data_IF_948043034033
#
_entry.id   IF_948043034033
#
_cell.length_a   1.000
_cell.length_b   1.000
_cell.length_c   1.000
_cell.angle_alpha   90.00
_cell.angle_beta   90.00
_cell.angle_gamma   90.00
#
_symmetry.space_group_name_H-M   'P 1'
#
loop_
_entity.id
_entity.type
_entity.pdbx_description
1 polymer ?
#
# COMPACT_ATOMS: atom_id res chain seq x y z
N UNK A 1 -64.97 19.20 6.67
CA UNK A 1 -63.82 18.57 5.89
C UNK A 1 -63.43 19.62 4.99
N UNK A 2 -64.15 20.50 4.35
CA UNK A 2 -63.42 21.63 3.82
C UNK A 2 -62.51 22.43 4.18
N UNK A 3 -62.78 23.22 5.28
CA UNK A 3 -62.09 24.08 5.99
C UNK A 3 -60.61 23.55 6.09
N UNK A 4 -60.34 22.31 6.73
CA UNK A 4 -59.07 21.21 6.81
C UNK A 4 -58.40 21.57 5.64
N UNK A 5 -58.43 21.29 4.38
CA UNK A 5 -57.82 21.13 3.24
C UNK A 5 -57.22 22.76 2.45
N UNK A 6 -58.36 23.51 2.72
CA UNK A 6 -57.74 24.99 2.73
C UNK A 6 -56.35 25.83 3.28
N UNK A 7 -56.38 24.88 4.58
CA UNK A 7 -54.81 25.34 5.79
C UNK A 7 -54.21 24.57 5.14
N UNK A 8 -54.37 23.73 4.42
CA UNK A 8 -53.01 22.38 4.19
C UNK A 8 -52.66 22.95 2.77
N UNK A 9 -52.91 23.85 1.51
CA UNK A 9 -53.39 24.20 0.65
C UNK A 9 -52.68 25.60 0.72
N UNK A 10 -52.95 26.52 2.18
CA UNK A 10 -51.81 27.60 1.83
C UNK A 10 -50.80 27.23 2.48
N UNK A 11 -50.37 26.15 3.30
CA UNK A 11 -49.22 26.22 3.86
C UNK A 11 -48.13 25.52 2.96
N UNK A 12 -49.24 24.32 1.81
CA UNK A 12 -47.81 24.06 0.73
C UNK A 12 -47.77 25.09 -0.40
N UNK A 13 -48.16 26.37 -0.58
CA UNK A 13 -47.88 27.51 -1.41
C UNK A 13 -47.20 28.55 -0.58
N UNK A 14 -47.51 28.39 0.67
CA UNK A 14 -46.19 29.50 1.20
C UNK A 14 -45.16 28.78 1.77
N UNK A 15 -44.91 27.29 1.51
CA UNK A 15 -43.72 26.33 1.11
C UNK A 15 -43.04 26.80 0.27
N UNK A 16 -44.05 26.31 -1.03
CA UNK A 16 -43.39 26.13 -2.25
C UNK A 16 -43.07 27.62 -2.90
N UNK A 17 -43.57 28.79 -2.23
CA UNK A 17 -42.98 30.20 -2.25
C UNK A 17 -41.68 30.82 -2.16
N UNK A 18 -41.36 29.72 -0.64
CA UNK A 18 -40.29 29.85 0.31
C UNK A 18 -39.12 29.06 -0.80
N UNK A 19 -39.11 27.64 -0.94
CA UNK A 19 -38.70 27.26 -2.15
C UNK A 19 -37.74 27.79 -3.27
N UNK A 20 -38.62 28.29 -3.52
CA UNK A 20 -38.88 29.21 -4.97
C UNK A 20 -37.99 30.14 -5.13
N UNK A 21 -37.99 31.02 -3.50
CA UNK A 21 -36.74 32.03 -2.80
C UNK A 21 -35.44 31.37 -2.86
N UNK A 22 -35.53 30.57 -2.67
CA UNK A 22 -33.91 29.87 -2.32
C UNK A 22 -33.36 29.80 -3.65
N UNK A 23 -34.03 29.41 -4.57
CA UNK A 23 -33.63 28.90 -6.16
C UNK A 23 -33.31 30.49 -6.97
N UNK A 24 -33.82 31.75 -6.67
CA UNK A 24 -33.07 32.87 -7.10
C UNK A 24 -31.55 32.85 -7.03
N UNK A 25 -30.66 32.19 -8.16
CA UNK A 25 -29.64 32.22 -8.29
C UNK A 25 -29.58 33.52 -8.50
N UNK A 26 -28.73 34.84 -7.62
CA UNK A 26 -28.71 35.96 -8.32
C UNK A 26 -27.35 35.95 -9.17
N UNK A 27 -27.73 35.98 -10.29
CA UNK A 27 -27.37 36.20 -11.42
C UNK A 27 -26.30 37.59 -11.44
N UNK A 28 -25.09 37.40 -11.08
CA UNK A 28 -24.10 38.60 -10.94
C UNK A 28 -23.62 39.21 -12.30
N UNK A 29 -24.28 40.41 -12.37
CA UNK A 29 -23.76 41.04 -13.48
C UNK A 29 -22.12 40.72 -14.05
N UNK A 30 -22.48 40.75 -15.53
CA UNK A 30 -21.19 40.38 -16.32
C UNK A 30 -19.71 41.17 -15.63
N UNK A 31 -19.90 42.09 -15.00
CA UNK A 31 -18.90 42.97 -14.81
C UNK A 31 -17.96 42.50 -13.30
N UNK A 32 -19.51 41.80 -12.74
CA UNK A 32 -18.92 41.66 -11.27
C UNK A 32 -18.31 40.54 -10.97
N UNK A 33 -19.05 39.22 -11.90
CA UNK A 33 -18.02 37.96 -12.31
C UNK A 33 -16.64 38.06 -12.71
N UNK A 34 -16.17 39.11 -13.50
CA UNK A 34 -14.59 39.53 -14.03
C UNK A 34 -14.36 40.27 -12.82
N UNK A 35 -14.56 41.28 -11.96
CA UNK A 35 -13.99 41.62 -10.44
C UNK A 35 -14.11 40.17 -9.70
N UNK A 36 -15.03 39.62 -9.28
CA UNK A 36 -14.65 38.52 -8.56
C UNK A 36 -13.59 37.55 -8.81
N UNK A 37 -13.42 37.46 -10.25
CA UNK A 37 -12.26 36.42 -11.16
C UNK A 37 -11.24 36.96 -10.80
N UNK A 38 -11.14 38.64 -10.78
CA UNK A 38 -9.72 39.17 -11.14
C UNK A 38 -9.13 39.08 -9.32
N UNK A 39 -10.05 39.15 -8.21
CA UNK A 39 -9.60 39.28 -7.21
C UNK A 39 -9.56 37.75 -6.68
N UNK A 40 -9.91 36.52 -7.36
CA UNK A 40 -9.73 35.38 -6.84
C UNK A 40 -8.43 35.10 -7.49
N UNK A 41 -7.88 35.42 -8.60
CA UNK A 41 -6.72 35.17 -9.53
C UNK A 41 -5.48 36.11 -8.59
N UNK A 42 -5.93 37.30 -8.20
CA UNK A 42 -5.18 37.91 -7.41
C UNK A 42 -4.83 37.01 -5.89
N UNK A 43 -5.33 36.88 -5.31
CA UNK A 43 -5.58 35.94 -4.05
C UNK A 43 -4.96 34.84 -4.33
N UNK A 44 -5.32 33.96 -5.77
CA UNK A 44 -4.46 32.66 -5.84
C UNK A 44 -3.20 33.01 -5.97
N UNK A 45 -2.61 34.05 -6.90
CA UNK A 45 -1.27 34.51 -7.23
C UNK A 45 -0.46 35.44 -6.02
N UNK A 46 -0.93 35.28 -5.27
CA UNK A 46 -0.12 36.07 -3.68
C UNK A 46 -0.21 34.79 -2.54
N UNK A 47 -1.03 33.99 -2.84
CA UNK A 47 -1.36 32.22 -1.88
C UNK A 47 0.31 31.65 -2.39
N UNK A 48 0.45 31.61 -4.21
CA UNK A 48 1.11 30.81 -4.85
C UNK A 48 3.06 31.27 -4.50
N UNK A 49 2.52 32.50 -4.27
CA UNK A 49 4.29 33.01 -4.28
C UNK A 49 4.29 33.61 -2.30
N UNK A 50 3.34 33.42 -1.63
CA UNK A 50 3.67 33.38 -0.29
C UNK A 50 4.04 32.17 0.76
N UNK A 51 3.28 30.81 -0.22
CA UNK A 51 3.08 29.85 0.61
C UNK A 51 4.72 29.14 0.67
N UNK A 52 5.58 29.17 -0.81
CA UNK A 52 6.84 28.52 -0.53
C UNK A 52 7.79 29.85 0.27
N UNK A 53 7.61 30.73 0.73
CA UNK A 53 8.34 31.36 1.61
C UNK A 53 7.87 31.17 2.95
N UNK A 54 7.06 30.92 3.71
CA UNK A 54 6.27 30.23 4.84
C UNK A 54 6.99 28.59 4.98
N UNK A 55 7.08 27.92 4.07
CA UNK A 55 7.88 26.40 4.20
C UNK A 55 9.11 26.26 4.18
N UNK A 56 9.96 27.78 4.11
CA UNK A 56 11.15 27.79 4.42
C UNK A 56 11.07 28.13 5.95
N UNK A 57 10.45 28.46 6.88
CA UNK A 57 10.10 28.24 8.69
C UNK A 57 10.55 26.88 8.94
N UNK A 58 10.43 25.81 8.49
CA UNK A 58 10.89 24.65 8.91
C UNK A 58 11.99 23.98 8.78
N UNK A 59 12.54 24.86 10.21
CA UNK A 59 14.31 24.85 10.31
C UNK A 59 14.48 24.32 11.25
N UNK A 60 13.86 23.54 11.97
CA UNK A 60 14.19 22.50 13.36
C UNK A 60 14.76 21.58 12.81
N UNK A 61 15.93 21.00 13.68
CA UNK A 61 16.82 19.59 14.24
C UNK A 61 15.55 18.93 14.25
N UNK A 62 14.41 19.08 15.17
CA UNK A 62 13.63 18.04 15.48
C UNK A 62 12.50 17.90 14.45
N UNK A 63 12.06 16.67 13.79
CA UNK A 63 11.15 16.11 12.84
C UNK A 63 9.41 16.62 13.39
N UNK A 64 9.08 16.50 14.67
CA UNK A 64 8.11 16.85 15.40
C UNK A 64 7.55 18.40 15.64
N UNK A 65 9.05 19.11 15.72
CA UNK A 65 8.05 20.67 15.18
C UNK A 65 8.34 21.32 14.38
N UNK A 66 8.83 20.62 13.11
CA UNK A 66 8.46 20.61 11.80
C UNK A 66 7.59 20.47 11.43
N UNK A 67 7.03 19.45 11.92
CA UNK A 67 5.06 18.92 11.59
C UNK A 67 4.15 19.83 12.32
N UNK A 68 4.47 19.99 13.37
CA UNK A 68 3.68 20.77 14.10
C UNK A 68 3.31 22.36 13.49
N UNK A 69 4.76 22.87 13.16
CA UNK A 69 4.89 24.22 12.63
C UNK A 69 4.22 24.14 10.82
N UNK A 70 3.97 23.20 10.23
CA UNK A 70 3.40 22.91 8.74
C UNK A 70 2.18 23.33 8.75
N UNK A 71 1.72 23.55 7.46
CA UNK A 71 0.11 23.67 7.15
C UNK A 71 0.29 22.78 6.24
N UNK A 72 -1.17 21.89 6.85
CA UNK A 72 -1.73 21.06 6.35
C UNK A 72 -1.82 20.58 5.21
N UNK A 73 -2.60 21.91 4.87
CA UNK A 73 -3.27 22.02 2.89
C UNK A 73 -1.89 21.91 2.24
N UNK A 74 -1.43 22.90 2.62
CA UNK A 74 0.44 22.55 1.82
C UNK A 74 1.39 21.69 1.64
N UNK A 75 1.55 21.03 2.67
CA UNK A 75 1.79 19.50 2.87
C UNK A 75 0.99 18.48 1.86
N UNK A 76 0.09 18.48 1.99
CA UNK A 76 -1.06 17.72 1.10
C UNK A 76 -0.64 17.97 -0.74
N UNK A 77 -0.45 19.48 -0.74
CA UNK A 77 -0.68 19.91 -1.97
C UNK A 77 0.66 19.58 -2.52
N UNK A 78 2.12 19.41 -1.73
CA UNK A 78 3.30 18.87 -1.77
C UNK A 78 3.36 17.71 -2.15
N UNK A 79 2.81 16.78 -1.19
CA UNK A 79 2.85 15.08 -1.03
C UNK A 79 1.90 14.54 -2.66
N UNK A 80 0.73 14.86 -2.78
CA UNK A 80 0.33 15.16 -4.21
C UNK A 80 1.21 15.56 -5.49
N UNK A 81 2.16 17.01 -5.82
CA UNK A 81 2.82 17.12 -6.52
C UNK A 81 4.32 16.24 -6.48
N UNK A 82 4.82 15.41 -5.66
CA UNK A 82 5.90 14.70 -5.30
C UNK A 82 5.66 13.37 -4.76
N UNK A 83 4.34 12.98 -5.36
CA UNK A 83 3.66 11.61 -5.17
C UNK A 83 5.12 10.43 -6.31
N UNK A 84 5.52 11.17 -7.27
CA UNK A 84 6.52 10.32 -8.30
C UNK A 84 7.62 10.47 -7.93
N UNK A 85 8.80 8.98 -7.87
CA UNK A 85 9.25 9.24 -7.36
C UNK A 85 10.70 10.05 -8.66
N UNK A 86 11.45 10.81 -8.05
CA UNK A 86 12.32 11.42 -8.94
C UNK A 86 13.77 10.52 -8.60
N UNK A 87 14.41 10.01 -8.96
CA UNK A 87 15.77 9.29 -8.08
C UNK A 87 16.72 10.34 -8.31
N UNK A 88 17.03 11.08 -9.28
CA UNK A 88 18.14 11.89 -9.45
C UNK A 88 18.04 13.62 -8.03
N UNK A 89 16.50 13.61 -7.27
CA UNK A 89 16.75 14.68 -6.53
C UNK A 89 16.77 13.74 -5.28
N UNK A 90 16.26 12.45 -5.24
CA UNK A 90 16.30 11.96 -4.04
C UNK A 90 17.62 10.82 -3.59
N UNK A 91 18.29 10.52 -4.36
CA UNK A 91 19.77 9.88 -3.98
C UNK A 91 20.90 10.32 -4.98
N UNK A 92 21.75 10.40 -4.25
CA UNK A 92 22.92 10.83 -4.92
C UNK A 92 23.42 9.82 -5.90
N UNK A 93 23.35 9.83 -7.14
CA UNK A 93 23.77 9.02 -8.40
C UNK A 93 25.25 8.98 -8.75
N UNK A 94 25.97 7.63 -9.29
CA UNK A 94 27.26 7.73 -9.29
C UNK A 94 27.12 7.25 -11.04
N UNK A 95 28.53 7.91 -11.78
CA UNK A 95 28.61 7.87 -13.53
C UNK A 95 28.59 6.31 -13.11
N UNK A 96 27.71 5.66 -13.89
CA UNK A 96 27.13 4.37 -14.66
C UNK A 96 28.38 2.71 -14.60
N UNK A 97 30.02 3.61 -15.23
CA UNK A 97 30.80 2.93 -14.97
C UNK A 97 31.49 3.06 -14.00
N UNK A 98 31.46 3.90 -13.00
CA UNK A 98 31.60 3.89 -11.75
C UNK A 98 30.92 2.39 -10.77
N UNK A 99 29.38 2.98 -11.24
CA UNK A 99 28.31 1.77 -10.12
C UNK A 99 28.45 0.42 -11.09
N UNK A 100 29.14 0.22 -12.18
CA UNK A 100 29.04 -1.41 -12.66
C UNK A 100 30.64 -1.73 -12.30
N UNK A 101 31.41 -0.71 -11.78
CA UNK A 101 32.51 -1.79 -11.61
C UNK A 101 32.57 -1.62 -9.99
N UNK A 102 31.78 -1.57 -9.37
CA UNK A 102 30.98 -1.73 -7.82
C UNK A 102 30.37 -2.68 -7.65
N UNK A 103 29.29 -2.93 -8.68
CA UNK A 103 28.36 -3.65 -8.88
C UNK A 103 29.39 -5.27 -9.06
N UNK A 104 30.08 -5.28 -9.99
CA UNK A 104 31.13 -6.41 -10.02
C UNK A 104 31.89 -7.40 -8.81
N UNK A 105 32.41 -5.63 -8.17
CA UNK A 105 32.97 -6.04 -7.00
C UNK A 105 31.97 -6.66 -5.61
N UNK A 106 30.84 -6.41 -5.97
CA UNK A 106 29.89 -6.95 -4.76
C UNK A 106 29.05 -8.13 -5.02
N UNK A 107 28.73 -8.36 -6.38
CA UNK A 107 28.06 -9.53 -6.47
C UNK A 107 28.38 -10.60 -7.78
N UNK A 108 29.42 -11.28 -7.20
CA UNK A 108 29.96 -12.68 -7.81
C UNK A 108 29.18 -13.12 -8.78
N UNK A 109 30.14 -13.45 -10.23
CA UNK A 109 29.49 -13.59 -11.25
C UNK A 109 28.56 -12.37 -12.42
N UNK A 110 28.70 -11.17 -11.76
CA UNK A 110 28.23 -10.19 -13.07
C UNK A 110 29.83 -9.97 -13.82
N UNK A 111 29.63 -9.67 -15.03
CA UNK A 111 30.77 -8.76 -15.36
C UNK A 111 30.88 -8.06 -16.36
N UNK A 112 31.35 -7.04 -16.73
CA UNK A 112 31.30 -5.76 -17.77
C UNK A 112 30.12 -4.63 -17.33
N UNK A 113 29.19 -4.50 -18.29
CA UNK A 113 28.18 -3.56 -18.21
C UNK A 113 26.56 -3.87 -17.73
N UNK A 114 26.50 -4.97 -17.35
CA UNK A 114 25.48 -5.94 -17.22
C UNK A 114 24.96 -5.77 -15.91
N UNK A 115 23.55 -5.94 -15.46
CA UNK A 115 22.99 -6.56 -14.08
C UNK A 115 22.77 -8.43 -13.88
N UNK A 116 22.58 -8.79 -15.12
CA UNK A 116 22.44 -9.86 -15.29
C UNK A 116 23.31 -11.21 -14.68
N UNK A 117 23.19 -11.63 -13.85
CA UNK A 117 23.92 -12.88 -13.25
C UNK A 117 23.27 -14.17 -13.34
N UNK A 118 24.06 -15.41 -14.31
CA UNK A 118 23.60 -17.08 -14.12
C UNK A 118 23.77 -17.70 -12.54
N UNK A 119 22.49 -18.42 -11.94
CA UNK A 119 22.86 -18.86 -10.84
C UNK A 119 22.49 -20.16 -11.27
N UNK A 120 23.90 -20.97 -11.05
CA UNK A 120 23.61 -22.12 -10.89
C UNK A 120 23.55 -22.86 -9.87
N UNK A 121 23.02 -24.39 -9.95
CA UNK A 121 22.78 -25.43 -8.92
C UNK A 121 23.38 -26.75 -8.99
N UNK A 122 24.10 -27.23 -7.97
CA UNK A 122 24.94 -28.81 -8.40
C UNK A 122 24.19 -29.24 -8.35
N UNK A 123 22.33 -29.44 -7.96
CA UNK A 123 21.29 -30.18 -7.66
C UNK A 123 20.44 -30.07 -8.06
N UNK A 124 19.51 -31.18 -9.15
CA UNK A 124 18.60 -30.71 -9.86
C UNK A 124 17.19 -29.91 -8.90
N UNK A 125 16.16 -29.49 -9.73
CA UNK A 125 15.45 -28.68 -9.26
C UNK A 125 14.59 -29.06 -8.37
N UNK A 126 14.46 -29.50 -7.38
CA UNK A 126 12.61 -30.05 -6.24
C UNK A 126 11.84 -28.71 -6.15
N UNK A 127 11.17 -29.51 -6.38
CA UNK A 127 9.76 -28.30 -6.94
C UNK A 127 8.43 -28.94 -6.08
N UNK A 128 8.71 -27.73 -4.62
CA UNK A 128 7.84 -27.81 -3.65
C UNK A 128 7.23 -26.93 -3.36
N UNK A 129 6.11 -27.45 -2.88
CA UNK A 129 5.33 -26.20 -2.40
C UNK A 129 5.93 -24.98 -1.36
N UNK A 130 5.26 -23.93 -2.26
CA UNK A 130 6.03 -22.62 -0.98
C UNK A 130 4.82 -21.62 -0.95
N UNK A 131 5.20 -21.19 0.62
CA UNK A 131 4.18 -20.50 1.51
C UNK A 131 4.91 -19.69 1.95
N UNK A 132 4.95 -18.14 1.52
CA UNK A 132 5.26 -17.00 2.16
C UNK A 132 4.26 -16.15 3.07
N UNK A 133 4.38 -16.00 4.68
CA UNK A 133 3.46 -15.79 5.39
C UNK A 133 4.23 -14.22 5.67
N UNK A 134 3.86 -13.16 5.50
CA UNK A 134 4.25 -12.05 5.96
C UNK A 134 3.35 -11.42 7.18
N UNK A 135 3.78 -11.37 7.90
CA UNK A 135 3.32 -11.20 9.46
C UNK A 135 2.95 -9.35 9.36
N UNK A 136 1.44 -9.10 9.84
CA UNK A 136 1.50 -7.26 9.80
C UNK A 136 2.38 -7.29 11.29
N UNK A 137 2.82 -5.67 11.36
CA UNK A 137 3.44 -5.32 12.67
C UNK A 137 4.37 -6.50 13.50
N UNK A 138 4.95 -7.50 12.97
CA UNK A 138 5.21 -8.31 13.79
C UNK A 138 6.86 -7.42 14.18
N UNK A 139 7.35 -7.56 15.43
CA UNK A 139 8.40 -6.97 15.96
C UNK A 139 9.31 -8.22 17.05
N UNK A 140 10.18 -8.39 16.88
CA UNK A 140 11.28 -9.56 17.70
C UNK A 140 10.83 -8.87 19.20
N UNK A 141 10.40 -7.72 19.39
CA UNK A 141 9.72 -7.54 20.94
C UNK A 141 8.87 -8.45 21.45
N UNK A 142 8.08 -8.87 20.86
CA UNK A 142 6.91 -10.17 21.16
C UNK A 142 7.60 -11.20 21.34
N UNK A 143 8.62 -11.65 20.86
CA UNK A 143 9.43 -13.02 20.78
C UNK A 143 9.81 -13.13 22.32
N UNK A 144 9.13 -14.51 23.33
CA UNK A 144 9.98 -14.70 24.42
C UNK A 144 11.48 -14.88 24.03
N UNK A 145 12.31 -15.62 22.82
CA UNK A 145 13.75 -15.55 22.44
C UNK A 145 14.04 -14.46 22.75
N UNK A 146 13.79 -12.79 22.29
CA UNK A 146 14.27 -11.89 22.17
C UNK A 146 13.74 -10.51 23.86
N UNK A 147 13.40 -11.19 24.20
CA UNK A 147 13.61 -11.40 25.65
C UNK A 147 12.02 -10.50 26.31
N UNK A 148 11.34 -10.89 25.61
CA UNK A 148 9.65 -10.78 25.92
C UNK A 148 9.17 -11.85 27.37
N UNK A 149 9.15 -11.24 28.24
CA UNK A 149 8.58 -12.01 29.53
C UNK A 149 7.34 -12.61 29.10
N UNK A 150 5.97 -11.82 28.45
CA UNK A 150 5.31 -12.20 28.28
C UNK A 150 5.32 -13.25 27.32
N UNK A 151 4.58 -14.52 27.25
CA UNK A 151 4.52 -15.78 26.44
C UNK A 151 3.55 -15.36 25.39
N UNK A 152 3.88 -14.31 25.08
CA UNK A 152 2.54 -13.83 23.62
C UNK A 152 2.45 -14.62 22.41
N UNK A 153 3.80 -15.27 21.95
CA UNK A 153 4.40 -15.88 20.77
C UNK A 153 5.05 -17.42 20.66
N UNK A 154 3.76 -18.25 21.57
CA UNK A 154 4.99 -19.27 22.17
C UNK A 154 5.18 -20.56 20.98
N UNK A 155 4.01 -20.20 19.68
CA UNK A 155 3.81 -20.92 18.93
C UNK A 155 5.22 -20.40 17.87
N UNK A 156 5.25 -19.23 17.80
CA UNK A 156 6.46 -18.59 16.49
C UNK A 156 7.83 -19.24 17.13
N UNK A 157 7.77 -18.94 18.69
CA UNK A 157 9.09 -19.17 19.59
C UNK A 157 9.78 -20.54 18.68
N UNK A 158 8.72 -21.34 19.05
CA UNK A 158 8.46 -23.15 19.18
C UNK A 158 9.24 -23.82 17.71
N UNK A 159 8.37 -23.05 16.74
CA UNK A 159 9.04 -23.15 15.36
C UNK A 159 10.37 -22.46 14.73
N UNK A 160 10.64 -21.35 15.42
CA UNK A 160 11.98 -20.94 15.36
C UNK A 160 12.92 -21.77 15.69
N UNK A 161 12.81 -22.61 17.06
CA UNK A 161 13.71 -24.00 17.27
C UNK A 161 13.89 -24.61 16.05
N UNK A 162 12.91 -25.10 15.51
CA UNK A 162 12.69 -25.61 14.48
C UNK A 162 13.22 -26.02 13.12
N UNK A 163 13.81 -24.75 13.25
CA UNK A 163 13.65 -23.54 11.59
C UNK A 163 14.75 -23.10 11.50
N UNK A 164 15.37 -22.76 10.33
CA UNK A 164 16.31 -21.68 9.82
C UNK A 164 16.37 -20.22 10.68
N UNK A 165 16.41 -20.03 11.44
CA UNK A 165 16.09 -18.80 11.41
C UNK A 165 17.62 -17.83 11.26
N UNK A 166 16.95 -16.66 11.05
CA UNK A 166 17.93 -14.79 10.61
C UNK A 166 17.68 -14.32 12.06
N UNK A 167 18.43 -14.38 12.41
CA UNK A 167 18.44 -13.40 13.65
C UNK A 167 18.84 -11.89 13.83
N UNK A 168 18.92 -11.39 12.15
CA UNK A 168 19.64 -10.19 11.68
C UNK A 168 18.95 -9.96 10.82
N UNK A 169 17.39 -10.07 10.70
CA UNK A 169 16.61 -9.82 9.87
C UNK A 169 15.51 -8.68 10.12
N UNK A 170 15.74 -7.24 9.05
CA UNK A 170 14.91 -6.53 9.28
C UNK A 170 14.32 -6.25 8.55
N UNK A 171 13.00 -5.12 9.03
CA UNK A 171 12.27 -4.74 8.09
C UNK A 171 12.57 -3.84 7.40
N UNK A 172 12.32 -3.84 5.49
CA UNK A 172 12.89 -2.17 4.91
C UNK A 172 12.53 -1.21 5.23
N UNK A 173 11.20 -0.86 5.88
CA UNK A 173 10.32 0.08 5.75
C UNK A 173 9.40 -0.15 7.01
N UNK A 174 8.94 0.71 7.51
CA UNK A 174 7.74 1.01 8.44
C UNK A 174 6.45 1.14 8.15
N UNK A 175 6.20 0.31 6.90
CA UNK A 175 4.54 0.47 6.03
C UNK A 175 4.65 -0.78 5.69
N UNK A 176 3.68 -1.47 5.94
CA UNK A 176 3.73 -2.46 5.25
C UNK A 176 3.83 -2.50 3.22
N UNK A 177 3.06 -1.62 2.49
CA UNK A 177 3.58 -1.57 1.47
C UNK A 177 5.03 -1.63 0.92
N UNK A 178 5.47 -1.05 1.77
CA UNK A 178 7.10 -1.74 1.85
C UNK A 178 7.76 -2.34 1.92
N UNK A 179 7.44 -3.34 2.70
CA UNK A 179 7.71 -4.84 2.84
C UNK A 179 7.02 -5.47 1.86
N UNK A 180 5.78 -5.16 0.98
CA UNK A 180 5.43 -5.96 -0.03
C UNK A 180 6.72 -5.73 -1.43
N UNK A 181 6.80 -4.18 -1.46
CA UNK A 181 7.13 -4.26 -2.53
C UNK A 181 8.59 -4.41 -2.70
N UNK A 182 9.25 -4.21 -1.84
CA UNK A 182 10.62 -5.29 -1.37
C UNK A 182 10.52 -6.94 -1.02
N UNK A 183 9.38 -7.57 -0.61
CA UNK A 183 9.32 -9.00 -0.91
C UNK A 183 9.31 -9.70 -2.36
N UNK A 184 8.38 -8.55 -2.93
CA UNK A 184 7.63 -9.52 -3.91
C UNK A 184 8.65 -8.73 -5.47
N UNK A 185 8.82 -7.58 -5.30
CA UNK A 185 9.74 -7.20 -6.62
C UNK A 185 11.59 -7.61 -6.25
N UNK A 186 11.76 -7.52 -5.08
CA UNK A 186 12.99 -7.91 -4.73
C UNK A 186 14.12 -6.40 -4.84
N UNK A 187 13.41 -5.22 -4.63
CA UNK A 187 13.78 -3.81 -4.55
C UNK A 187 13.71 -3.02 -3.10
N UNK A 188 14.89 -2.54 -2.69
CA UNK A 188 15.09 -1.90 -1.59
C UNK A 188 13.89 -0.87 -1.68
N UNK A 189 13.00 -0.47 -0.43
CA UNK A 189 12.15 0.70 -1.03
C UNK A 189 12.98 2.04 -1.56
N UNK A 190 12.52 2.48 -2.21
CA UNK A 190 13.09 4.10 -2.47
C UNK A 190 11.80 5.21 -1.92
N UNK A 191 12.81 6.39 -2.19
CA UNK A 191 11.98 7.79 -1.90
C UNK A 191 10.64 7.47 -2.88
N UNK A 192 9.51 8.69 -2.08
CA UNK A 192 8.28 9.00 -2.68
C UNK A 192 7.50 7.61 -2.79
N UNK A 193 6.18 7.64 -3.24
CA UNK A 193 5.15 6.05 -3.24
C UNK A 193 5.62 5.07 -3.56
N UNK A 194 5.09 4.24 -2.43
CA UNK A 194 5.54 2.36 -2.81
C UNK A 194 4.92 2.17 -4.36
N UNK A 195 5.69 1.08 -5.09
CA UNK A 195 5.55 0.88 -6.29
C UNK A 195 3.77 0.01 -5.89
N UNK A 196 3.68 -0.17 -5.08
CA UNK A 196 2.46 -1.30 -4.90
C UNK A 196 0.93 -0.19 -5.05
N UNK A 197 1.36 0.74 -4.91
CA UNK A 197 0.30 1.92 -4.58
C UNK A 197 0.29 3.06 -6.10
N UNK A 198 1.38 3.14 -6.69
CA UNK A 198 1.29 3.66 -8.24
C UNK A 198 0.46 3.21 -9.48
N UNK A 199 -0.21 3.77 -10.15
CA UNK A 199 -1.03 3.70 -11.08
C UNK A 199 -0.57 2.90 -12.43
N UNK A 200 0.84 2.66 -12.32
CA UNK A 200 1.91 1.83 -13.43
C UNK A 200 2.18 0.77 -12.58
N UNK A 201 1.90 0.06 -11.52
CA UNK A 201 2.38 -0.89 -10.76
C UNK A 201 1.83 -2.50 -11.80
N UNK A 202 1.57 -2.37 -12.73
CA UNK A 202 1.07 -3.94 -13.12
C UNK A 202 2.47 -4.06 -14.07
N UNK A 203 2.05 -5.62 -14.50
CA UNK A 203 3.14 -5.79 -15.27
C UNK A 203 4.87 -5.80 -15.33
N UNK A 204 4.91 -6.09 -13.79
CA UNK A 204 6.52 -5.93 -13.40
C UNK A 204 6.62 -7.37 -12.72
N UNK A 205 8.02 -7.58 -13.42
CA UNK A 205 8.63 -8.79 -13.07
C UNK A 205 9.03 -8.86 -11.70
N UNK A 206 8.38 -9.92 -10.97
CA UNK A 206 8.21 -10.11 -9.27
C UNK A 206 8.69 -11.49 -9.34
N UNK A 207 8.12 -11.97 -8.17
CA UNK A 207 8.32 -13.31 -7.64
C UNK A 207 7.68 -14.12 -8.03
N UNK A 208 6.63 -13.90 -8.44
CA UNK A 208 5.11 -14.27 -9.26
C UNK A 208 5.94 -15.43 -10.21
N UNK A 209 6.38 -13.68 -11.36
CA UNK A 209 6.75 -13.98 -12.67
C UNK A 209 7.82 -15.13 -12.43
N UNK A 210 8.60 -15.63 -11.64
CA UNK A 210 9.41 -16.80 -11.43
C UNK A 210 9.03 -18.10 -11.42
N UNK A 211 8.05 -18.21 -10.51
CA UNK A 211 7.16 -19.23 -10.06
C UNK A 211 6.55 -19.48 -11.10
N UNK A 212 5.77 -18.95 -11.62
CA UNK A 212 4.67 -19.24 -12.78
C UNK A 212 5.60 -19.37 -13.72
N UNK A 213 6.69 -19.24 -14.63
CA UNK A 213 7.80 -20.00 -15.36
C UNK A 213 7.72 -21.04 -15.25
N UNK A 214 7.94 -21.35 -13.52
CA UNK A 214 8.44 -22.89 -13.66
C UNK A 214 6.73 -23.48 -13.60
N UNK A 215 5.95 -22.95 -13.60
CA UNK A 215 4.80 -24.19 -13.82
C UNK A 215 3.97 -23.99 -12.35
N UNK A 216 3.91 -22.90 -11.34
CA UNK A 216 3.17 -23.00 -10.29
C UNK A 216 1.83 -22.37 -10.22
N UNK A 217 1.53 -22.35 -9.92
CA UNK A 217 -0.04 -21.92 -8.88
C UNK A 217 0.57 -20.96 -8.40
N UNK A 218 0.01 -19.64 -8.64
CA UNK A 218 0.56 -18.55 -7.77
C UNK A 218 -0.72 -17.94 -7.22
N UNK A 219 -0.62 -17.62 -6.04
CA UNK A 219 -1.57 -16.95 -4.81
C UNK A 219 -0.92 -15.73 -4.07
N UNK A 220 -2.14 -14.76 -3.99
CA UNK A 220 -1.92 -13.57 -2.60
C UNK A 220 -3.17 -14.11 -2.04
N UNK A 221 -3.11 -14.49 -0.82
CA UNK A 221 -4.13 -14.16 0.18
C UNK A 221 -4.08 -13.39 1.37
N UNK A 222 -5.40 -12.10 1.76
CA UNK A 222 -5.66 -11.56 2.39
C UNK A 222 -6.80 -11.21 3.17
N UNK A 223 -6.77 -11.42 4.61
CA UNK A 223 -8.40 -11.28 4.82
C UNK A 223 -9.14 -10.05 5.05
N UNK A 224 -8.11 -9.09 4.55
CA UNK A 224 -9.13 -7.64 3.83
C UNK A 224 -9.61 -7.45 2.82
N UNK A 225 -9.87 -6.77 2.60
CA UNK A 225 -10.21 -6.31 1.45
C UNK A 225 -8.67 -5.79 0.32
N UNK A 226 -8.68 -6.52 -0.71
CA UNK A 226 -7.11 -6.21 -1.31
C UNK A 226 -7.55 -4.73 -2.09
N UNK A 227 -8.40 -4.06 -2.34
CA UNK A 227 -8.94 -2.79 -2.62
C UNK A 227 -7.66 -2.03 -2.15
N UNK A 228 -7.44 -2.03 -0.68
CA UNK A 228 -7.01 -0.96 -0.43
C UNK A 228 -5.11 -0.89 -0.28
N UNK A 229 -4.93 0.23 -0.30
CA UNK A 229 -3.10 0.44 -0.90
C UNK A 229 -3.05 -0.68 -2.13
N UNK A 230 -4.27 -0.43 -2.79
CA UNK A 230 -4.05 -0.57 -4.31
C UNK A 230 -3.63 -2.23 -4.90
N UNK A 231 -3.15 -2.91 -3.10
CA UNK A 231 -2.90 -4.41 -3.41
C UNK A 231 -3.40 -5.39 -4.76
N UNK A 232 -4.75 -5.29 -4.59
CA UNK A 232 -5.54 -6.07 -5.71
C UNK A 232 -5.15 -6.29 -7.22
N UNK A 233 -4.82 -4.54 -7.37
CA UNK A 233 -4.33 -4.31 -8.80
C UNK A 233 -2.62 -4.47 -8.77
N UNK A 234 -1.82 -4.34 -7.84
CA UNK A 234 -0.47 -4.52 -8.04
C UNK A 234 -0.65 -7.02 -7.82
N UNK A 235 -0.81 -6.89 -7.36
CA UNK A 235 -0.77 -8.39 -7.68
C UNK A 235 -1.86 -9.16 -8.30
N UNK A 236 -3.11 -8.99 -8.26
CA UNK A 236 -3.33 -9.07 -9.52
C UNK A 236 -2.82 -8.99 -11.27
N UNK A 237 -2.37 -7.44 -11.13
CA UNK A 237 -1.74 -7.05 -12.29
C UNK A 237 -0.26 -7.71 -12.49
N UNK A 238 -0.07 -8.29 -11.77
CA UNK A 238 1.58 -9.12 -11.85
C UNK A 238 1.57 -10.77 -11.46
N UNK A 239 0.37 -11.14 -11.60
CA UNK A 239 -0.23 -12.28 -12.28
C UNK A 239 -0.11 -13.21 -10.95
N UNK A 240 -0.94 -13.07 -9.81
CA UNK A 240 -1.28 -13.50 -8.59
C UNK A 240 -2.90 -13.79 -8.57
N UNK A 241 -3.16 -15.18 -7.93
CA UNK A 241 -4.71 -14.93 -8.08
C UNK A 241 -4.88 -14.49 -6.68
N UNK A 242 -6.00 -13.48 -6.67
CA UNK A 242 -6.26 -12.92 -5.73
C UNK A 242 -7.45 -13.59 -4.61
N UNK A 243 -7.30 -14.15 -3.48
CA UNK A 243 -7.96 -14.33 -2.34
C UNK A 243 -8.08 -13.76 -1.18
N UNK A 244 -9.29 -12.66 -1.05
CA UNK A 244 -9.28 -11.43 -0.08
C UNK A 244 -10.34 -11.81 0.62
N UNK A 245 -10.77 -10.96 1.03
CA UNK A 245 -12.06 -10.77 2.12
C UNK A 245 -13.42 -10.76 1.14
N UNK A 246 -13.42 -10.56 -0.27
CA UNK A 246 -14.42 -11.10 -1.18
C UNK A 246 -14.61 -12.49 -1.48
N UNK A 247 -13.78 -13.08 -0.78
CA UNK A 247 -14.28 -14.29 -1.82
C UNK A 247 -14.32 -15.85 -0.51
N UNK A 248 -14.41 -14.89 0.77
CA UNK A 248 -15.55 -15.29 1.87
C UNK A 248 -16.54 -15.83 1.98
N UNK A 249 -17.21 -16.93 2.06
CA UNK A 249 -18.73 -16.92 3.10
C UNK A 249 -19.27 -16.28 4.25
N UNK A 250 -20.44 -16.09 4.56
CA UNK A 250 -20.81 -15.38 5.62
C UNK A 250 -20.69 -16.58 6.38
N UNK A 251 -20.45 -17.36 6.63
CA UNK A 251 -20.19 -18.71 7.64
C UNK A 251 -18.62 -19.32 7.61
N UNK A 252 -17.84 -18.62 6.85
CA UNK A 252 -16.45 -18.44 6.96
C UNK A 252 -15.68 -18.23 7.69
N UNK A 253 -16.38 -16.37 7.77
CA UNK A 253 -16.40 -15.17 9.07
C UNK A 253 -16.85 -15.64 10.24
N UNK A 254 -16.00 -15.88 11.35
CA UNK A 254 -16.45 -15.91 12.83
C UNK A 254 -16.02 -13.90 13.22
N UNK A 255 -15.14 -13.80 12.96
CA UNK A 255 -14.96 -12.33 13.03
C UNK A 255 -14.30 -11.44 12.49
N UNK A 256 -14.91 -10.03 12.06
CA UNK A 256 -14.06 -9.46 11.37
C UNK A 256 -14.07 -7.83 12.13
N UNK A 257 -13.08 -6.90 11.46
CA UNK A 257 -13.04 -5.54 12.14
C UNK A 257 -13.46 -4.64 10.68
N UNK A 258 -13.07 -3.11 10.82
CA UNK A 258 -12.57 -2.46 9.46
C UNK A 258 -12.04 -3.03 8.55
N UNK A 259 -10.56 -3.60 9.00
CA UNK A 259 -9.58 -4.02 7.95
C UNK A 259 -9.54 -5.42 8.11
N UNK A 260 -10.67 -6.57 8.27
CA UNK A 260 -10.65 -7.63 7.67
C UNK A 260 -11.46 -8.60 8.60
N UNK A 261 -11.41 -9.56 7.98
CA UNK A 261 -11.51 -11.16 8.56
C UNK A 261 -10.38 -11.40 9.15
N UNK A 262 -10.19 -12.02 10.39
CA UNK A 262 -9.38 -12.62 11.51
C UNK A 262 -8.70 -13.71 10.86
N UNK A 263 -6.69 -13.28 11.26
CA UNK A 263 -5.89 -14.13 10.78
C UNK A 263 -6.60 -16.10 10.78
N UNK A 264 -7.23 -16.50 11.84
CA UNK A 264 -7.66 -17.61 12.18
C UNK A 264 -8.58 -18.06 10.97
N UNK A 265 -9.52 -17.25 10.60
CA UNK A 265 -10.22 -17.62 9.21
C UNK A 265 -9.81 -17.56 8.15
N UNK A 266 -8.89 -16.87 8.25
CA UNK A 266 -7.71 -16.37 6.78
C UNK A 266 -7.07 -17.36 6.54
N UNK A 267 -6.36 -18.36 7.82
CA UNK A 267 -5.83 -19.50 7.84
C UNK A 267 -6.31 -20.53 7.66
N UNK A 268 -7.67 -20.75 7.57
CA UNK A 268 -8.97 -22.08 7.39
C UNK A 268 -8.76 -21.29 5.75
N UNK A 269 -9.07 -20.26 4.84
CA UNK A 269 -9.13 -20.57 3.61
C UNK A 269 -8.02 -20.68 3.22
N UNK A 270 -6.89 -20.19 3.55
CA UNK A 270 -5.05 -20.61 3.23
C UNK A 270 -5.62 -22.03 3.03
N UNK A 271 -5.54 -22.28 4.03
CA UNK A 271 -5.53 -24.62 3.88
C UNK A 271 -6.42 -24.83 3.28
N UNK A 272 -7.42 -24.45 3.19
CA UNK A 272 -8.57 -24.57 1.97
C UNK A 272 -8.07 -24.66 0.51
N UNK A 273 -7.93 -23.36 0.59
CA UNK A 273 -7.16 -22.75 -1.13
C UNK A 273 -5.32 -23.45 -1.65
N UNK A 274 -4.71 -23.75 -0.67
CA UNK A 274 -3.68 -24.27 -0.72
C UNK A 274 -3.77 -26.06 -0.81
N UNK A 275 -4.44 -26.42 -0.19
CA UNK A 275 -5.21 -28.71 -0.36
C UNK A 275 -6.07 -27.86 -1.84
N UNK A 276 -6.70 -27.39 -2.24
CA UNK A 276 -7.36 -27.17 -3.30
C UNK A 276 -6.28 -27.19 -4.89
N UNK A 277 -5.37 -26.17 -4.37
CA UNK A 277 -3.84 -26.21 -4.92
C UNK A 277 -3.15 -28.13 -5.25
N UNK A 278 -3.20 -28.29 -4.28
CA UNK A 278 -2.33 -29.37 -3.89
C UNK A 278 -3.04 -30.80 -5.38
N UNK A 279 -3.88 -30.59 -4.62
CA UNK A 279 -4.89 -31.97 -5.41
C UNK A 279 -4.81 -31.91 -6.97
N UNK A 280 -4.71 -30.44 -7.60
CA UNK A 280 -3.94 -30.51 -8.89
C UNK A 280 -2.88 -31.05 -9.48
N UNK A 281 -2.09 -31.37 -8.90
CA UNK A 281 -0.55 -32.10 -8.83
C UNK A 281 0.28 -31.09 -9.32
N UNK A 282 0.28 -29.42 -9.54
CA UNK A 282 0.99 -28.23 -9.91
C UNK A 282 1.23 -28.07 -8.85
N UNK A 283 2.98 -27.80 -8.70
CA UNK A 283 3.77 -26.83 -7.29
C UNK A 283 2.29 -25.86 -6.99
N UNK A 284 2.15 -25.02 -6.15
CA UNK A 284 1.85 -23.65 -5.91
C UNK A 284 2.90 -22.59 -4.70
N UNK A 285 2.88 -21.67 -5.43
CA UNK A 285 3.48 -20.34 -4.29
C UNK A 285 2.40 -19.32 -3.82
N UNK A 286 2.26 -19.49 -2.42
CA UNK A 286 1.19 -18.64 -1.88
C UNK A 286 1.76 -17.77 -0.82
N UNK A 287 1.52 -16.16 -1.37
CA UNK A 287 1.72 -15.71 -0.36
C UNK A 287 0.74 -14.76 0.67
N UNK A 288 1.21 -15.38 1.50
CA UNK A 288 0.10 -14.83 2.51
C UNK A 288 0.39 -13.31 3.27
N UNK A 289 -0.49 -12.37 3.53
CA UNK A 289 0.01 -10.83 4.21
C UNK A 289 -1.50 -11.23 5.84
N UNK A 290 -0.68 -11.48 6.94
CA UNK A 290 -1.26 -11.02 8.00
C UNK A 290 -2.47 -9.81 8.11
N UNK A 291 -3.44 -9.74 8.90
CA UNK A 291 -4.32 -8.40 9.06
C UNK A 291 -4.58 -8.21 10.85
N UNK A 292 -4.58 -8.88 11.49
CA UNK A 292 -5.31 -9.40 13.09
C UNK A 292 -4.40 -8.37 13.92
N UNK A 293 -3.00 -7.97 13.76
CA UNK A 293 -1.79 -7.32 14.34
C UNK A 293 -2.37 -5.66 13.65
N UNK A 294 -3.28 -5.42 12.86
CA UNK A 294 -2.95 -3.85 12.36
C UNK A 294 -3.54 -2.94 13.48
#
# INVERSE_FOLDING_TARGET
>A
MIQRNSEKLNAFEKNSSAIVTVTQMRFFPFKEKINLSLVFLSVFALSFWAIPSLAKKENSTNIFTNELQSNGIYKFYLAFMNSELDYFKFYKTLPNNEAYTLLNNLLPGIKGTTTQRTITSDSLEIKKNVVLITIESLSAHFMKRYGNEKNITPFLDSLADKSLEFTNLYAVGNRTVRGLEALTLCLPPTAGESVVKREDNKNKFTTASIFKKKGYKVNYLYGGDAFFDNMESFFGGNGYNIIDKKTFTQSEISFANVWGACDEDMAKKAIQTMNADAKTGKPFFSHWMTVSNH
#
